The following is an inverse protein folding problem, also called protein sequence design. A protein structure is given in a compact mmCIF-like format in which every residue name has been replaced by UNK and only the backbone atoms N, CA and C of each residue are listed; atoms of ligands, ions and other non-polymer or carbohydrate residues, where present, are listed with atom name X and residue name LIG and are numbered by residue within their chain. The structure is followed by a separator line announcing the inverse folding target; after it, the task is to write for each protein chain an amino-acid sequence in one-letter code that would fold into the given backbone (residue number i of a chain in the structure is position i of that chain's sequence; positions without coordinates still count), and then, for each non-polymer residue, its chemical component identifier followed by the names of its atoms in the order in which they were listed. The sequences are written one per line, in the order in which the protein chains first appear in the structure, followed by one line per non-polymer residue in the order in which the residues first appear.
data_IF_674019432290
#
_entry.id   IF_674019432290
#
_cell.length_a   1.000
_cell.length_b   1.000
_cell.length_c   1.000
_cell.angle_alpha   90.00
_cell.angle_beta   90.00
_cell.angle_gamma   90.00
#
_symmetry.space_group_name_H-M   'P 1'
#
loop_
_entity.id
_entity.type
_entity.pdbx_description
1 polymer ?
#
# COMPACT_ATOMS: atom_id res chain seq x y z
N UNK A 1 53.22 -12.38 29.72
CA UNK A 1 51.66 -12.06 29.78
C UNK A 1 50.53 -12.34 28.95
N UNK A 2 49.86 -13.12 29.07
CA UNK A 2 48.93 -13.88 28.03
C UNK A 2 48.07 -13.15 27.77
N UNK A 3 47.55 -12.91 26.50
CA UNK A 3 46.40 -12.22 26.17
C UNK A 3 45.40 -13.01 26.56
N UNK A 4 44.34 -12.32 27.52
CA UNK A 4 43.00 -12.55 27.95
C UNK A 4 42.21 -12.38 26.41
N UNK A 5 42.31 -12.99 25.73
CA UNK A 5 41.09 -13.14 24.64
C UNK A 5 39.87 -13.21 25.39
N UNK A 6 38.95 -12.21 25.34
CA UNK A 6 37.68 -12.85 26.01
C UNK A 6 37.29 -14.28 25.22
N UNK A 7 37.10 -15.22 26.34
CA UNK A 7 36.70 -16.37 26.05
C UNK A 7 35.34 -16.35 25.05
N UNK A 8 35.81 -16.50 23.91
CA UNK A 8 34.53 -16.36 22.48
C UNK A 8 33.20 -17.41 23.03
N UNK A 9 31.92 -16.76 23.69
CA UNK A 9 31.07 -17.25 24.07
C UNK A 9 30.48 -18.79 23.38
N UNK A 10 30.19 -20.00 24.46
CA UNK A 10 30.45 -21.20 24.26
C UNK A 10 29.41 -21.22 23.15
N UNK A 11 29.08 -21.12 21.95
CA UNK A 11 27.48 -21.51 21.12
C UNK A 11 27.57 -22.91 20.70
N UNK A 12 28.22 -24.04 21.38
CA UNK A 12 27.55 -25.05 21.04
C UNK A 12 26.53 -25.58 22.59
N UNK A 13 26.67 -24.57 23.45
CA UNK A 13 25.76 -24.97 24.73
C UNK A 13 24.22 -23.45 24.52
N UNK A 14 24.18 -23.40 23.60
CA UNK A 14 23.12 -22.04 23.37
C UNK A 14 22.43 -22.30 22.43
N UNK A 15 20.71 -22.90 21.94
CA UNK A 15 19.89 -22.60 23.53
C UNK A 15 20.28 -23.33 24.61
N UNK A 16 20.15 -23.01 25.83
CA UNK A 16 20.10 -24.20 26.76
C UNK A 16 18.97 -25.07 26.33
N UNK A 17 18.77 -26.12 27.19
CA UNK A 17 17.88 -27.24 27.05
C UNK A 17 16.69 -26.92 27.31
N UNK A 18 16.75 -26.08 28.71
CA UNK A 18 15.73 -25.46 29.50
C UNK A 18 15.20 -24.19 28.41
N UNK A 19 15.89 -23.62 27.60
CA UNK A 19 15.24 -21.86 27.18
C UNK A 19 14.70 -22.95 25.61
N UNK A 20 15.18 -24.37 24.80
CA UNK A 20 14.86 -25.26 23.99
C UNK A 20 13.13 -25.64 24.55
N UNK A 21 13.14 -26.08 25.73
CA UNK A 21 11.93 -26.71 26.47
C UNK A 21 10.56 -25.69 26.44
N UNK A 22 10.97 -24.35 26.87
CA UNK A 22 10.44 -23.24 26.86
C UNK A 22 10.00 -23.08 25.32
N UNK A 23 10.66 -22.85 24.36
CA UNK A 23 10.07 -22.31 23.14
C UNK A 23 8.95 -23.48 22.69
N UNK A 24 9.37 -24.48 22.77
CA UNK A 24 8.22 -25.83 22.72
C UNK A 24 7.36 -26.21 23.02
N UNK A 25 7.22 -25.47 24.30
CA UNK A 25 5.77 -25.95 25.62
C UNK A 25 4.60 -24.67 25.14
N UNK A 26 5.88 -23.45 24.86
CA UNK A 26 5.03 -22.09 24.43
C UNK A 26 4.03 -22.39 22.97
N UNK A 27 5.01 -22.90 21.96
CA UNK A 27 4.23 -23.10 20.24
C UNK A 27 3.22 -23.80 20.67
N UNK A 28 3.25 -25.40 21.44
CA UNK A 28 2.14 -25.87 21.84
C UNK A 28 1.58 -26.19 20.37
N UNK A 29 2.07 -26.95 19.49
CA UNK A 29 1.68 -27.55 17.95
C UNK A 29 1.83 -25.94 16.96
N UNK A 30 1.80 -25.39 17.10
CA UNK A 30 1.66 -24.30 16.32
C UNK A 30 3.25 -23.74 15.75
N UNK A 31 3.57 -24.65 14.72
CA UNK A 31 4.04 -24.19 13.86
C UNK A 31 4.77 -22.60 13.15
N UNK A 32 3.28 -22.20 13.02
CA UNK A 32 3.61 -20.35 12.20
C UNK A 32 4.56 -19.74 13.94
N UNK A 33 3.79 -20.28 15.01
CA UNK A 33 4.79 -19.58 15.97
C UNK A 33 5.94 -19.96 16.98
N UNK A 34 6.44 -20.80 16.15
CA UNK A 34 7.85 -21.61 16.47
C UNK A 34 8.95 -20.74 15.87
N UNK A 35 8.41 -21.16 14.17
CA UNK A 35 9.04 -19.99 13.08
C UNK A 35 8.94 -18.55 13.63
N UNK A 36 7.91 -17.91 13.89
CA UNK A 36 8.05 -16.64 13.83
C UNK A 36 9.33 -16.22 15.27
N UNK A 37 8.83 -16.92 16.35
CA UNK A 37 9.95 -16.57 17.49
C UNK A 37 10.81 -16.67 17.43
N UNK A 38 11.52 -17.73 16.46
CA UNK A 38 13.26 -18.32 16.33
C UNK A 38 13.69 -17.18 15.27
N UNK A 39 13.23 -16.85 14.87
CA UNK A 39 13.50 -16.14 13.35
C UNK A 39 13.34 -14.43 14.27
N UNK A 40 12.73 -14.04 14.94
CA UNK A 40 12.63 -13.06 15.54
C UNK A 40 14.33 -13.06 16.72
N UNK A 41 14.04 -13.97 17.32
CA UNK A 41 15.24 -13.86 18.08
C UNK A 41 16.70 -14.24 17.29
N UNK A 42 16.94 -15.14 16.78
CA UNK A 42 18.10 -14.64 15.39
C UNK A 42 18.13 -13.59 14.78
N UNK A 43 17.21 -12.76 14.42
CA UNK A 43 17.23 -11.17 13.47
C UNK A 43 17.44 -10.42 14.77
N UNK A 44 16.93 -10.72 16.06
CA UNK A 44 17.57 -9.71 17.43
C UNK A 44 19.19 -9.90 17.84
N UNK A 45 19.51 -11.35 17.86
CA UNK A 45 20.67 -11.56 18.15
C UNK A 45 21.36 -10.59 17.18
N UNK A 46 21.43 -11.02 15.49
CA UNK A 46 22.33 -10.53 14.37
C UNK A 46 21.97 -9.01 14.38
N UNK A 47 21.23 -8.46 14.71
CA UNK A 47 21.21 -7.28 15.05
C UNK A 47 21.84 -6.19 15.92
N UNK A 48 21.72 -7.31 17.47
CA UNK A 48 22.29 -6.25 18.76
C UNK A 48 23.35 -6.72 19.03
N UNK A 49 24.24 -7.86 17.94
CA UNK A 49 25.39 -8.31 18.21
C UNK A 49 25.25 -10.02 19.62
N UNK A 50 26.15 -10.54 19.60
CA UNK A 50 25.91 -12.18 19.91
C UNK A 50 25.92 -12.19 21.46
N UNK A 51 26.37 -11.05 22.34
CA UNK A 51 26.42 -10.46 23.55
C UNK A 51 25.07 -10.46 24.24
N UNK A 52 24.25 -9.83 23.47
CA UNK A 52 23.05 -9.87 23.52
C UNK A 52 21.67 -11.01 23.58
N UNK A 53 22.02 -12.45 23.32
CA UNK A 53 21.65 -13.28 23.68
C UNK A 53 20.48 -13.48 24.64
N UNK A 54 21.49 -13.69 26.21
CA UNK A 54 20.65 -14.01 27.18
C UNK A 54 19.31 -12.52 26.94
N UNK A 55 20.06 -11.43 27.19
CA UNK A 55 19.10 -10.23 27.27
C UNK A 55 17.84 -10.44 25.93
N UNK A 56 17.87 -10.80 24.57
CA UNK A 56 17.01 -11.26 23.43
C UNK A 56 16.16 -12.09 23.84
N UNK A 57 16.45 -13.26 24.65
CA UNK A 57 16.12 -14.79 24.84
C UNK A 57 14.66 -14.66 26.38
N UNK A 58 15.25 -13.25 27.61
CA UNK A 58 14.75 -12.93 28.36
C UNK A 58 13.56 -12.01 28.04
N UNK A 59 13.85 -10.75 27.00
CA UNK A 59 12.65 -9.92 26.12
C UNK A 59 11.86 -10.51 25.74
N UNK A 60 12.12 -12.26 25.05
CA UNK A 60 11.28 -13.09 24.37
C UNK A 60 10.28 -13.37 25.21
N UNK A 61 11.11 -14.35 26.21
CA UNK A 61 10.38 -14.68 27.15
C UNK A 61 9.15 -14.08 28.34
N UNK A 62 9.36 -12.61 28.64
CA UNK A 62 9.33 -11.51 29.21
C UNK A 62 7.09 -11.28 28.35
N UNK A 63 7.50 -11.10 26.88
CA UNK A 63 6.54 -9.94 26.41
C UNK A 63 6.04 -11.39 24.92
N UNK A 64 6.81 -12.41 24.99
CA UNK A 64 6.62 -13.06 23.31
C UNK A 64 5.81 -14.16 23.99
N UNK A 65 5.81 -14.51 25.05
CA UNK A 65 5.32 -16.02 25.49
C UNK A 65 4.31 -16.24 25.84
N UNK A 66 3.30 -15.37 25.69
CA UNK A 66 1.83 -15.07 25.44
C UNK A 66 0.95 -15.93 23.86
N UNK A 67 0.27 -15.57 23.97
CA UNK A 67 -0.34 -15.70 22.52
C UNK A 67 0.12 -15.69 20.99
N UNK A 68 -0.19 -16.13 20.23
CA UNK A 68 0.57 -15.30 18.84
C UNK A 68 0.55 -13.79 18.52
N UNK A 69 -0.35 -12.97 19.36
CA UNK A 69 -0.52 -11.88 19.18
C UNK A 69 0.26 -11.62 20.04
N UNK A 70 0.92 -11.56 21.35
CA UNK A 70 1.66 -11.61 21.99
C UNK A 70 3.00 -11.13 21.25
N UNK A 71 3.59 -12.33 20.68
CA UNK A 71 4.41 -12.28 19.57
C UNK A 71 4.65 -11.21 18.84
N UNK A 72 3.37 -11.21 18.03
CA UNK A 72 3.37 -9.98 16.96
C UNK A 72 3.88 -8.71 17.87
N UNK A 73 2.54 -8.13 18.96
CA UNK A 73 3.17 -7.21 19.59
C UNK A 73 4.57 -6.78 20.04
N UNK A 74 5.31 -8.05 20.41
CA UNK A 74 6.75 -7.48 20.69
C UNK A 74 7.50 -8.03 19.65
N UNK A 75 7.12 -8.29 18.16
CA UNK A 75 7.89 -7.45 16.88
C UNK A 75 7.53 -6.30 16.31
N UNK A 76 6.40 -5.77 16.60
CA UNK A 76 5.71 -3.95 16.55
C UNK A 76 6.56 -3.21 17.37
N UNK A 77 6.65 -3.70 18.77
CA UNK A 77 7.10 -2.70 19.65
C UNK A 77 9.07 -2.81 19.97
N UNK A 78 9.49 -4.11 19.01
CA UNK A 78 10.61 -4.35 19.22
C UNK A 78 11.22 -3.08 18.66
N UNK A 79 10.46 -2.95 17.02
CA UNK A 79 11.29 -2.44 16.19
C UNK A 79 11.53 -0.42 16.69
N UNK A 80 10.15 0.02 17.50
CA UNK A 80 10.48 1.24 17.60
C UNK A 80 12.03 1.29 18.86
N UNK A 81 12.22 0.54 19.57
CA UNK A 81 13.80 0.87 20.35
C UNK A 81 14.93 0.69 20.13
N UNK A 82 15.35 -0.08 18.64
CA UNK A 82 16.52 -0.20 17.81
C UNK A 82 17.54 1.07 17.72
N UNK A 83 16.92 2.10 16.96
CA UNK A 83 17.15 2.93 16.03
C UNK A 83 17.11 4.52 16.71
N UNK A 84 16.58 4.69 18.09
CA UNK A 84 16.42 5.99 18.47
C UNK A 84 16.12 6.00 19.72
N UNK A 85 16.44 6.62 20.41
CA UNK A 85 15.34 7.06 21.87
C UNK A 85 13.82 7.52 21.53
N UNK A 86 13.19 5.88 22.02
CA UNK A 86 11.66 6.16 22.16
C UNK A 86 10.98 7.10 22.42
N UNK A 87 11.76 8.58 23.02
CA UNK A 87 11.23 10.14 23.96
C UNK A 87 11.79 10.61 22.39
N UNK A 88 12.06 10.66 20.92
CA UNK A 88 12.49 11.61 20.19
C UNK A 88 11.02 11.52 19.89
N UNK A 89 9.96 12.05 19.70
CA UNK A 89 8.01 11.93 19.00
C UNK A 89 8.65 12.38 17.60
N UNK A 90 9.64 12.86 17.21
CA UNK A 90 9.86 13.05 15.40
C UNK A 90 10.26 11.99 14.70
N UNK A 91 11.49 10.83 15.21
CA UNK A 91 11.77 10.02 14.91
C UNK A 91 10.84 9.11 14.55
N UNK A 92 10.44 9.07 15.79
CA UNK A 92 9.38 7.59 16.40
C UNK A 92 8.40 8.03 15.05
N UNK A 93 7.44 9.02 14.90
CA UNK A 93 6.61 9.50 14.09
C UNK A 93 6.86 9.26 12.42
N UNK A 94 8.03 9.30 12.30
CA UNK A 94 8.67 8.88 10.40
C UNK A 94 8.34 7.70 10.53
N UNK A 95 9.32 7.11 11.84
CA UNK A 95 9.14 5.86 11.20
C UNK A 95 7.47 5.01 11.63
N UNK A 96 7.08 5.22 12.20
CA UNK A 96 5.43 4.74 12.12
C UNK A 96 4.79 5.19 11.05
N UNK A 97 5.16 6.25 9.68
CA UNK A 97 4.56 6.43 8.89
C UNK A 97 5.54 5.85 8.10
N UNK A 98 6.51 5.63 7.66
CA UNK A 98 7.17 4.57 7.23
C UNK A 98 6.05 2.95 6.96
N UNK A 99 6.31 2.62 8.60
CA UNK A 99 5.88 1.45 8.66
C UNK A 99 4.64 1.30 7.89
N UNK A 100 3.28 2.06 8.00
CA UNK A 100 2.20 2.39 7.64
C UNK A 100 2.32 2.42 6.20
N UNK A 101 2.94 2.82 5.83
CA UNK A 101 3.55 2.93 3.91
C UNK A 101 4.01 1.36 3.55
N UNK A 102 5.04 1.00 4.18
CA UNK A 102 5.51 0.19 3.54
C UNK A 102 5.01 -1.39 4.09
N UNK A 103 4.06 -1.59 5.12
CA UNK A 103 3.76 -2.66 5.11
C UNK A 103 2.38 -2.59 4.66
N UNK A 104 1.44 -1.56 4.76
CA UNK A 104 0.48 -1.11 3.73
C UNK A 104 0.19 -1.79 2.57
N UNK A 105 1.30 -1.14 1.91
CA UNK A 105 1.68 -1.11 0.30
C UNK A 105 2.07 -2.57 0.04
N UNK A 106 2.59 -3.42 0.78
CA UNK A 106 2.79 -4.76 0.74
C UNK A 106 1.26 -5.29 0.83
N UNK A 107 0.89 -5.16 1.73
CA UNK A 107 -0.90 -6.10 2.16
C UNK A 107 -2.12 -5.53 0.80
N UNK A 108 -1.54 -4.84 0.25
CA UNK A 108 -2.64 -4.47 -0.91
C UNK A 108 -1.95 -4.41 -2.09
N UNK A 109 -0.93 -5.11 -2.45
CA UNK A 109 -0.53 -5.47 -3.58
C UNK A 109 -0.83 -6.37 -4.59
N UNK A 110 -1.87 -6.24 -5.95
CA UNK A 110 -2.36 -7.09 -6.39
C UNK A 110 -1.50 -8.16 -7.26
N UNK A 111 -0.75 -7.87 -7.26
CA UNK A 111 0.78 -9.05 -7.68
C UNK A 111 1.73 -9.07 -6.81
N UNK A 112 2.01 -10.34 -6.44
CA UNK A 112 3.63 -10.16 -5.38
C UNK A 112 4.94 -9.37 -6.41
N UNK A 113 5.17 -8.56 -5.15
CA UNK A 113 6.57 -8.04 -5.89
C UNK A 113 8.05 -8.63 -4.73
N UNK A 114 9.01 -8.15 -5.77
CA UNK A 114 9.94 -8.69 -4.54
C UNK A 114 10.50 -7.44 -4.17
N UNK A 115 11.25 -7.69 -2.73
CA UNK A 115 11.79 -6.45 -1.97
C UNK A 115 12.31 -5.51 -2.68
N UNK A 116 13.00 -5.69 -3.72
CA UNK A 116 13.83 -4.73 -4.10
C UNK A 116 12.89 -3.86 -4.98
N UNK A 117 11.67 -4.56 -5.93
CA UNK A 117 10.30 -3.79 -5.80
C UNK A 117 9.33 -2.90 -5.41
N UNK A 118 9.79 -3.80 -4.13
CA UNK A 118 8.88 -2.63 -2.79
C UNK A 118 9.70 -1.51 -2.82
N UNK A 119 11.13 -1.68 -2.66
CA UNK A 119 12.07 -0.50 -2.72
C UNK A 119 11.46 0.21 -3.78
N UNK A 120 11.58 0.20 -4.69
CA UNK A 120 11.32 1.10 -5.88
C UNK A 120 10.10 1.63 -6.17
N UNK A 121 9.83 0.74 -5.25
CA UNK A 121 7.70 1.31 -5.25
C UNK A 121 7.80 2.55 -3.98
N UNK A 122 9.06 2.32 -2.97
CA UNK A 122 8.66 3.60 -1.62
C UNK A 122 9.89 4.63 -1.96
N UNK A 123 10.10 4.76 -3.20
CA UNK A 123 11.71 5.73 -3.59
C UNK A 123 11.35 6.96 -3.92
N UNK A 124 10.12 7.67 -2.82
CA UNK A 124 10.10 8.81 -2.76
C UNK A 124 10.18 9.12 -1.23
N UNK A 125 10.26 7.99 -0.59
CA UNK A 125 11.13 8.37 0.54
C UNK A 125 11.92 8.43 0.82
N UNK A 126 12.73 9.72 1.38
CA UNK A 126 14.13 9.79 1.77
C UNK A 126 14.87 8.92 2.87
N UNK A 127 15.63 8.01 2.09
CA UNK A 127 16.35 7.10 2.94
C UNK A 127 16.68 7.60 3.80
N UNK A 128 17.27 8.96 4.57
CA UNK A 128 17.68 9.68 5.70
C UNK A 128 16.36 9.64 6.54
N UNK A 129 15.01 10.05 6.52
CA UNK A 129 14.16 9.79 7.04
C UNK A 129 13.42 8.05 7.14
N UNK A 130 13.78 7.50 6.13
CA UNK A 130 13.17 5.98 6.41
C UNK A 130 14.09 4.94 5.58
N UNK A 131 14.97 4.15 5.81
CA UNK A 131 15.30 2.85 5.59
C UNK A 131 14.53 1.91 5.02
N UNK A 132 13.58 2.23 4.06
CA UNK A 132 12.94 0.84 3.74
C UNK A 132 13.47 -0.62 3.75
N UNK A 133 15.01 -0.56 3.10
CA UNK A 133 15.62 -1.87 3.38
C UNK A 133 15.75 -2.69 4.20
N UNK A 134 16.80 -1.86 5.50
CA UNK A 134 16.81 -2.27 6.95
C UNK A 134 15.46 -2.32 7.54
N UNK A 135 14.52 -1.63 7.38
CA UNK A 135 13.10 -1.84 7.39
C UNK A 135 12.54 -3.35 7.49
N UNK A 136 12.48 -3.56 6.14
CA UNK A 136 12.19 -4.77 5.60
C UNK A 136 13.06 -5.61 6.04
N UNK A 137 13.71 -6.11 6.63
CA UNK A 137 15.11 -6.75 7.34
C UNK A 137 14.68 -7.50 8.50
N UNK A 138 14.12 -5.92 9.33
CA UNK A 138 13.79 -6.38 10.55
C UNK A 138 12.22 -6.56 10.62
N UNK A 139 11.53 -7.10 9.97
CA UNK A 139 10.32 -7.32 9.72
C UNK A 139 10.44 -8.74 9.18
N UNK A 140 11.90 -9.78 8.73
CA UNK A 140 11.48 -10.90 7.81
C UNK A 140 10.81 -12.08 8.69
N UNK A 141 11.05 -11.77 10.47
CA UNK A 141 10.48 -12.86 10.75
C UNK A 141 8.49 -12.99 10.39
N UNK A 142 8.22 -11.94 10.22
CA UNK A 142 6.38 -11.83 9.92
C UNK A 142 6.30 -11.68 7.97
N UNK A 143 7.57 -11.75 7.53
CA UNK A 143 7.37 -11.20 5.98
C UNK A 143 8.10 -12.03 5.02
N UNK A 144 8.84 -13.20 5.78
CA UNK A 144 9.90 -14.01 4.86
C UNK A 144 9.93 -14.93 5.77
N UNK A 145 9.33 -16.76 4.78
CA UNK A 145 9.53 -17.09 5.60
C UNK A 145 10.37 -17.98 5.24
N UNK A 146 11.54 -18.04 5.63
CA UNK A 146 12.46 -19.39 5.13
C UNK A 146 13.69 -18.56 5.09
N UNK A 147 14.68 -19.60 4.35
CA UNK A 147 16.38 -19.04 4.32
C UNK A 147 15.70 -19.00 2.66
N UNK A 148 15.87 -17.66 2.39
CA UNK A 148 16.24 -17.48 0.70
C UNK A 148 17.66 -16.92 0.40
N UNK A 149 18.18 -17.23 -0.50
CA UNK A 149 19.82 -17.14 -0.76
C UNK A 149 20.26 -15.62 -0.56
N UNK A 150 18.81 -14.77 -1.18
CA UNK A 150 19.18 -13.22 -1.79
C UNK A 150 18.12 -12.47 -0.89
N UNK A 151 18.10 -11.62 -0.08
CA UNK A 151 16.80 -10.80 0.43
C UNK A 151 16.11 -9.68 -0.67
N UNK A 152 16.88 -9.30 -1.35
CA UNK A 152 16.84 -8.60 -2.27
C UNK A 152 15.74 -9.00 -3.40
N UNK A 153 15.92 -10.31 -3.46
CA UNK A 153 15.01 -11.27 -4.91
C UNK A 153 13.68 -12.23 -3.95
N UNK A 154 13.67 -12.02 -2.71
CA UNK A 154 12.60 -12.70 -1.67
C UNK A 154 11.37 -11.57 -2.08
N UNK A 155 10.52 -12.30 -2.07
CA UNK A 155 8.77 -11.68 -2.37
C UNK A 155 8.51 -12.31 -0.77
N UNK A 156 8.31 -10.77 -0.42
CA UNK A 156 7.42 -11.20 0.93
C UNK A 156 6.23 -11.47 1.01
N UNK A 157 6.16 -12.31 2.09
CA UNK A 157 4.79 -13.49 2.10
C UNK A 157 4.61 -13.37 3.70
N UNK A 158 3.03 -12.88 4.31
CA UNK A 158 2.70 -12.39 5.46
C UNK A 158 1.60 -13.45 5.69
N UNK A 159 1.92 -14.02 6.59
CA UNK A 159 0.92 -15.00 7.27
C UNK A 159 -0.22 -14.20 7.77
N UNK A 160 -1.53 -15.09 7.37
CA UNK A 160 -2.71 -14.68 6.94
C UNK A 160 -2.97 -14.33 8.59
N UNK A 161 -2.61 -14.80 9.74
CA UNK A 161 -2.86 -14.50 11.08
C UNK A 161 -2.26 -13.35 11.78
N UNK A 162 -1.07 -12.74 10.72
CA UNK A 162 -0.47 -11.52 11.01
C UNK A 162 -1.11 -10.67 10.39
N UNK A 163 -1.60 -10.60 9.12
CA UNK A 163 -2.51 -10.00 8.47
C UNK A 163 -3.88 -9.69 9.16
N UNK A 164 -4.53 -10.19 9.50
CA UNK A 164 -5.74 -10.10 9.98
C UNK A 164 -5.46 -9.59 11.91
N UNK A 165 -4.18 -9.50 12.17
CA UNK A 165 -3.91 -9.10 13.23
C UNK A 165 -3.64 -7.61 13.12
N UNK A 166 -3.03 -6.80 12.23
CA UNK A 166 -2.72 -5.96 11.72
C UNK A 166 -4.05 -4.83 11.26
N UNK A 167 -4.70 -6.10 10.72
CA UNK A 167 -6.16 -4.96 9.86
C UNK A 167 -7.19 -5.15 11.03
N UNK A 168 -7.66 -6.26 12.02
CA UNK A 168 -8.82 -6.52 12.62
C UNK A 168 -8.48 -5.65 14.08
N UNK A 169 -8.01 -4.54 14.30
CA UNK A 169 -8.01 -3.71 15.74
C UNK A 169 -7.46 -4.67 16.97
N UNK A 170 -6.65 -6.02 16.44
CA UNK A 170 -6.26 -6.77 18.02
C UNK A 170 -4.35 -5.64 17.89
N UNK A 171 -3.98 -5.94 17.02
CA UNK A 171 -2.60 -4.54 16.68
C UNK A 171 -2.66 -3.62 17.61
N UNK A 172 -1.63 -2.86 18.33
CA UNK A 172 -1.40 -1.27 19.06
C UNK A 172 -2.38 -0.48 17.33
N UNK A 173 -3.19 0.79 18.19
CA UNK A 173 -3.52 1.46 17.18
C UNK A 173 -2.63 2.15 16.44
N UNK A 174 -1.32 2.75 16.60
CA UNK A 174 -0.25 2.94 15.91
C UNK A 174 0.00 2.01 14.81
N UNK A 175 -0.38 0.94 14.58
CA UNK A 175 0.74 -0.24 13.80
C UNK A 175 -0.44 -0.78 13.10
N UNK A 176 -2.39 -0.18 13.27
CA UNK A 176 -3.31 -0.50 12.62
C UNK A 176 -3.12 -0.07 11.29
N UNK A 177 -3.39 -1.37 10.33
CA UNK A 177 -3.37 -0.68 8.99
C UNK A 177 -4.89 -0.05 8.14
N UNK A 178 -5.07 0.94 7.85
CA UNK A 178 -5.58 1.06 7.37
C UNK A 178 -6.22 1.12 5.90
N UNK A 179 -6.76 0.27 5.42
CA UNK A 179 -6.51 -0.76 4.07
C UNK A 179 -6.88 0.47 3.24
N UNK A 180 -7.84 1.46 2.93
CA UNK A 180 -8.17 2.31 1.78
C UNK A 180 -7.43 3.42 2.03
N UNK A 181 -6.76 3.80 3.10
CA UNK A 181 -5.50 4.66 3.08
C UNK A 181 -4.29 3.79 2.39
N UNK A 182 -4.44 2.95 2.51
CA UNK A 182 -2.53 1.56 2.33
C UNK A 182 -2.71 2.05 0.42
N UNK A 183 -4.12 1.69 0.24
CA UNK A 183 -4.38 1.38 -1.16
C UNK A 183 -4.55 2.84 -1.76
N UNK A 184 -4.16 4.11 -1.36
CA UNK A 184 -4.83 5.55 -1.66
C UNK A 184 -3.19 5.50 -1.59
N UNK A 185 -2.13 5.12 -0.62
CA UNK A 185 -1.01 5.33 -0.61
C UNK A 185 -0.03 4.64 -1.61
N UNK A 186 -0.24 3.45 -1.94
CA UNK A 186 0.20 2.82 -3.33
C UNK A 186 -0.09 3.30 -5.03
N UNK A 187 -1.28 3.91 -4.44
CA UNK A 187 -1.70 5.10 -5.99
C UNK A 187 -1.10 5.62 -6.07
N UNK A 188 -0.81 6.70 -5.40
CA UNK A 188 0.38 7.60 -5.43
C UNK A 188 2.00 7.49 -5.58
N UNK A 189 2.01 6.21 -4.50
CA UNK A 189 3.83 5.77 -5.28
C UNK A 189 3.43 5.29 -6.69
N UNK A 190 2.40 4.35 -7.21
CA UNK A 190 2.62 3.98 -8.75
C UNK A 190 2.41 5.24 -9.34
N UNK A 191 1.48 5.96 -9.47
CA UNK A 191 1.54 7.24 -9.92
C UNK A 191 3.30 8.04 -9.65
N UNK A 192 3.71 8.19 -8.92
CA UNK A 192 5.37 8.90 -8.72
C UNK A 192 6.31 7.95 -9.82
N UNK A 193 6.04 6.53 -9.63
CA UNK A 193 6.77 5.84 -10.63
C UNK A 193 6.80 6.44 -11.73
N UNK A 194 5.67 6.57 -12.49
CA UNK A 194 5.19 6.80 -13.98
C UNK A 194 5.55 7.89 -14.10
N UNK A 195 5.26 9.01 -13.41
CA UNK A 195 5.70 10.66 -13.76
C UNK A 195 7.68 10.08 -13.98
N UNK A 196 8.05 9.56 -12.78
CA UNK A 196 9.73 9.98 -13.50
C UNK A 196 10.30 9.01 -14.34
N UNK A 197 9.62 7.79 -14.62
CA UNK A 197 10.21 6.62 -15.07
C UNK A 197 10.01 7.45 -16.51
N UNK A 198 8.87 8.07 -17.23
CA UNK A 198 8.42 8.67 -18.69
C UNK A 198 8.80 7.12 -19.49
N UNK A 199 9.65 6.94 -20.24
CA UNK A 199 9.41 5.76 -21.24
C UNK A 199 10.33 4.44 -20.45
N UNK A 200 11.06 4.18 -19.81
CA UNK A 200 11.75 3.78 -19.08
C UNK A 200 11.09 2.30 -18.74
N UNK A 201 10.92 0.89 -19.37
CA UNK A 201 10.39 -0.14 -19.41
C UNK A 201 10.90 -1.27 -18.22
N UNK A 202 10.78 -1.15 -16.80
CA UNK A 202 11.08 -1.60 -15.73
C UNK A 202 9.71 -2.34 -15.06
N UNK A 203 9.85 -3.79 -14.90
CA UNK A 203 8.70 -4.22 -14.05
C UNK A 203 7.99 -3.52 -13.03
N UNK A 204 8.71 -2.37 -12.34
CA UNK A 204 8.32 -2.02 -11.06
C UNK A 204 7.05 -0.91 -11.77
N UNK A 205 7.77 -0.43 -13.22
CA UNK A 205 7.28 0.70 -13.86
C UNK A 205 5.52 -0.18 -15.16
N UNK A 206 6.17 -1.72 -15.11
CA UNK A 206 5.04 -2.11 -15.29
C UNK A 206 3.70 -2.43 -14.72
N UNK A 207 4.12 -2.63 -13.21
CA UNK A 207 3.44 -2.94 -12.28
C UNK A 207 2.52 -1.35 -11.93
N UNK A 208 3.21 -0.61 -11.87
CA UNK A 208 2.02 0.86 -11.35
C UNK A 208 1.54 1.03 -12.86
N UNK A 209 1.63 1.00 -14.26
CA UNK A 209 0.99 1.34 -15.00
C UNK A 209 -0.18 0.41 -14.90
N UNK A 210 -0.31 -0.63 -14.28
CA UNK A 210 -1.17 -1.78 -14.64
C UNK A 210 -2.34 -1.68 -12.99
N UNK A 211 -1.77 -1.23 -12.38
CA UNK A 211 -2.68 -1.31 -11.30
C UNK A 211 -2.73 0.34 -10.28
N UNK A 212 -2.11 1.08 -10.57
CA UNK A 212 -2.30 2.79 -9.94
C UNK A 212 -3.92 2.95 -9.75
N UNK A 213 -4.68 2.63 -10.80
CA UNK A 213 -6.09 3.02 -10.92
C UNK A 213 -7.07 2.02 -10.08
N UNK A 214 -6.77 0.66 -10.19
CA UNK A 214 -7.25 -0.15 -8.78
C UNK A 214 -7.37 0.08 -7.56
N UNK A 215 -5.85 0.48 -7.07
CA UNK A 215 -5.79 1.11 -5.67
C UNK A 215 -6.49 2.25 -5.66
N UNK A 216 -6.62 3.28 -6.50
CA UNK A 216 -7.40 4.08 -6.34
C UNK A 216 -8.89 4.21 -6.39
N UNK A 217 -9.02 3.29 -7.13
CA UNK A 217 -10.73 3.16 -6.68
C UNK A 217 -11.25 2.42 -5.38
N UNK A 218 -10.24 1.67 -4.78
CA UNK A 218 -10.21 0.66 -3.41
C UNK A 218 -10.11 1.92 -2.51
N UNK A 219 -9.31 2.90 -2.95
CA UNK A 219 -9.31 3.55 -1.62
C UNK A 219 -10.62 4.80 -1.87
N UNK A 220 -11.27 4.86 -2.59
CA UNK A 220 -12.28 5.53 -2.55
C UNK A 220 -13.28 4.78 -1.75
N UNK A 221 -13.38 3.44 -2.12
CA UNK A 221 -14.76 2.66 -2.13
C UNK A 221 -14.17 2.39 -0.24
N UNK A 222 -13.04 2.38 0.12
CA UNK A 222 -12.37 2.30 1.29
C UNK A 222 -13.30 3.67 2.27
N UNK A 223 -13.77 4.27 1.52
CA UNK A 223 -14.08 5.71 2.30
C UNK A 223 -13.06 6.48 2.50
N UNK A 224 -11.77 6.74 2.03
CA UNK A 224 -10.61 7.52 2.02
C UNK A 224 -11.10 9.11 2.12
N UNK A 225 -11.08 9.70 2.54
CA UNK A 225 -11.00 11.41 1.82
C UNK A 225 -9.81 12.12 1.88
N UNK A 226 -9.73 12.16 0.08
CA UNK A 226 -8.14 12.58 0.15
C UNK A 226 -7.94 14.70 -0.36
N UNK A 227 -7.54 14.73 0.79
CA UNK A 227 -6.50 16.36 0.67
C UNK A 227 -5.27 16.14 0.50
N UNK A 228 -4.54 15.41 -0.85
CA UNK A 228 -3.41 15.33 -1.13
C UNK A 228 -3.21 16.27 -2.11
N UNK A 229 -2.21 17.25 -1.99
CA UNK A 229 -1.94 18.27 -3.28
C UNK A 229 -1.02 17.50 -4.20
N UNK A 230 0.24 16.40 -3.73
CA UNK A 230 0.70 16.10 -4.16
C UNK A 230 -0.01 15.00 -5.30
N UNK A 231 -0.83 14.49 -4.64
CA UNK A 231 -1.83 13.45 -5.71
C UNK A 231 -2.12 14.27 -6.53
N UNK A 232 -2.89 15.16 -6.80
CA UNK A 232 -3.56 16.58 -7.69
C UNK A 232 -2.40 16.91 -8.74
N UNK A 233 -0.92 17.06 -8.04
CA UNK A 233 0.21 17.20 -8.59
C UNK A 233 0.50 16.54 -9.60
N UNK A 234 0.41 15.02 -9.70
CA UNK A 234 1.23 14.01 -10.22
C UNK A 234 -0.66 13.74 -11.29
N UNK A 235 -1.51 13.89 -11.20
CA UNK A 235 -2.41 13.96 -11.79
C UNK A 235 -2.49 14.86 -12.90
N UNK A 236 -2.24 16.17 -13.13
CA UNK A 236 -1.73 16.78 -13.85
C UNK A 236 -0.93 16.75 -14.29
N UNK A 237 0.72 16.15 -14.43
CA UNK A 237 1.58 15.87 -14.68
C UNK A 237 1.36 13.84 -15.37
N UNK A 238 0.75 13.23 -15.06
CA UNK A 238 0.53 12.48 -15.91
C UNK A 238 -0.45 12.81 -17.09
N UNK A 239 -0.99 13.57 -16.96
CA UNK A 239 -1.89 14.44 -17.96
C UNK A 239 -0.64 15.49 -19.10
N UNK A 240 0.22 15.70 -18.97
CA UNK A 240 0.61 16.79 -19.46
C UNK A 240 1.86 15.81 -20.29
N UNK A 241 2.64 14.58 -19.74
CA UNK A 241 3.08 13.71 -20.42
C UNK A 241 3.18 13.08 -21.89
N UNK A 242 3.33 13.60 -22.65
CA UNK A 242 3.34 13.34 -23.91
C UNK A 242 2.77 11.62 -24.63
N UNK A 243 2.85 10.59 -23.92
CA UNK A 243 3.60 9.06 -23.92
C UNK A 243 2.15 8.66 -23.12
N UNK A 244 1.24 9.10 -23.00
CA UNK A 244 0.06 8.01 -22.95
C UNK A 244 -0.16 6.34 -23.96
N UNK A 245 0.77 6.69 -24.43
CA UNK A 245 1.22 5.39 -25.86
C UNK A 245 1.51 4.37 -24.88
N UNK A 246 2.22 4.28 -23.52
CA UNK A 246 2.41 3.29 -22.65
C UNK A 246 0.99 2.77 -21.81
N UNK A 247 0.25 3.49 -22.02
CA UNK A 247 -1.01 2.41 -21.31
C UNK A 247 -2.12 1.53 -22.45
N UNK A 248 -1.53 1.95 -23.88
CA UNK A 248 -2.45 0.89 -24.75
C UNK A 248 -2.30 -0.05 -24.99
N UNK A 249 -1.28 -0.50 -23.91
CA UNK A 249 -0.79 -1.90 -23.51
C UNK A 249 -1.98 -3.03 -22.37
N UNK A 250 -2.63 -1.71 -21.46
CA UNK A 250 -3.72 -2.40 -20.77
C UNK A 250 -4.69 -2.00 -20.77
N UNK A 251 -5.91 -2.77 -20.00
CA UNK A 251 -7.55 -2.68 -20.62
C UNK A 251 -7.60 -1.06 -20.46
N UNK A 252 -7.72 -0.45 -21.57
CA UNK A 252 -7.93 1.15 -21.25
C UNK A 252 -9.06 1.78 -20.38
N UNK A 253 -10.27 0.68 -20.77
CA UNK A 253 -11.72 0.60 -20.59
C UNK A 253 -11.58 0.58 -18.83
N UNK A 254 -11.05 -0.58 -18.21
CA UNK A 254 -10.80 -0.72 -16.94
C UNK A 254 -9.99 0.67 -16.26
N UNK A 255 -9.17 1.31 -16.58
CA UNK A 255 -8.71 2.39 -15.95
C UNK A 255 -9.57 3.77 -16.12
N UNK A 256 -10.35 3.95 -17.50
CA UNK A 256 -11.60 4.89 -17.44
C UNK A 256 -12.17 4.68 -16.16
N UNK A 257 -13.12 3.24 -16.25
CA UNK A 257 -13.95 2.41 -15.24
C UNK A 257 -13.68 2.80 -14.09
N UNK A 258 -12.83 2.76 -13.90
CA UNK A 258 -12.05 2.83 -12.18
C UNK A 258 -11.79 4.52 -12.00
N UNK A 259 -10.98 5.27 -12.95
CA UNK A 259 -11.21 6.42 -12.37
C UNK A 259 -12.27 7.56 -12.69
N UNK A 260 -13.07 7.06 -13.44
CA UNK A 260 -14.34 7.90 -13.33
C UNK A 260 -15.17 7.36 -12.08
N UNK A 261 -15.13 6.19 -11.59
CA UNK A 261 -15.87 5.50 -10.11
C UNK A 261 -14.90 6.62 -9.02
N UNK A 262 -13.81 6.53 -8.67
CA UNK A 262 -12.96 7.19 -8.30
C UNK A 262 -13.28 8.76 -8.31
N UNK A 263 -13.04 9.52 -9.47
CA UNK A 263 -13.30 10.81 -9.40
C UNK A 263 -15.53 11.15 -9.21
N UNK A 264 -16.14 10.12 -9.35
CA UNK A 264 -17.43 10.33 -8.62
C UNK A 264 -17.60 10.09 -7.20
N UNK A 265 -16.96 9.03 -6.37
CA UNK A 265 -16.96 9.18 -5.61
C UNK A 265 -16.26 10.23 -4.42
N UNK A 266 -15.30 11.25 -5.00
CA UNK A 266 -14.68 12.16 -4.82
C UNK A 266 -15.52 13.38 -4.86
N UNK A 267 -15.96 13.37 -5.95
CA UNK A 267 -17.36 14.19 -5.96
C UNK A 267 -18.52 14.29 -4.70
N UNK A 268 -19.12 13.37 -4.61
CA UNK A 268 -19.76 12.45 -3.21
C UNK A 268 -19.13 13.69 -2.14
N UNK A 269 -17.85 13.24 -1.81
CA UNK A 269 -16.60 14.42 -0.91
C UNK A 269 -16.70 15.56 -0.73
N UNK A 270 -17.57 16.29 -1.85
CA UNK A 270 -17.33 17.78 -1.64
C UNK A 270 -15.91 18.52 -2.54
N UNK A 271 -15.17 17.97 -3.28
CA UNK A 271 -13.84 18.22 -3.72
C UNK A 271 -14.30 19.44 -4.55
N UNK A 272 -13.15 20.36 -4.72
CA UNK A 272 -12.68 21.47 -5.35
C UNK A 272 -12.92 21.37 -6.54
N UNK A 273 -13.41 22.21 -7.87
CA UNK A 273 -13.57 22.46 -8.59
C UNK A 273 -12.29 22.16 -9.63
N UNK A 274 -10.70 22.90 -9.30
CA UNK A 274 -9.77 22.30 -9.91
C UNK A 274 -9.33 21.06 -9.95
N UNK A 275 -9.74 19.83 -8.80
CA UNK A 275 -9.54 18.71 -8.47
C UNK A 275 -10.76 18.12 -10.13
N UNK A 276 -11.60 18.49 -10.22
CA UNK A 276 -12.07 17.98 -10.56
C UNK A 276 -12.12 18.34 -12.28
N UNK A 277 -11.56 19.12 -12.86
CA UNK A 277 -11.05 19.24 -14.00
C UNK A 277 -9.77 18.53 -14.34
N UNK A 278 -8.84 18.31 -12.86
CA UNK A 278 -8.11 17.36 -13.59
C UNK A 278 -8.36 15.82 -13.78
N UNK A 279 -9.03 15.72 -13.21
CA UNK A 279 -9.74 14.15 -13.44
C UNK A 279 -10.79 13.82 -14.82
N UNK A 280 -11.17 15.07 -15.09
CA UNK A 280 -11.47 15.47 -16.86
C UNK A 280 -10.89 15.22 -17.71
N UNK A 281 -9.11 15.92 -17.37
CA UNK A 281 -8.52 15.96 -18.06
C UNK A 281 -7.98 14.82 -18.31
N UNK A 282 -7.38 13.72 -17.17
CA UNK A 282 -7.15 12.78 -17.76
C UNK A 282 -8.29 11.73 -18.69
N UNK A 283 -9.34 11.48 -18.32
CA UNK A 283 -10.37 11.05 -19.33
C UNK A 283 -10.31 11.39 -20.64
N UNK A 284 -10.35 12.87 -20.78
CA UNK A 284 -9.81 13.03 -22.13
C UNK A 284 -8.68 13.20 -22.93
N UNK A 285 -7.45 12.72 -21.84
CA UNK A 285 -6.12 12.04 -22.99
C UNK A 285 -6.13 10.75 -23.24
N UNK A 286 -6.52 9.87 -22.30
CA UNK A 286 -6.93 8.71 -22.53
C UNK A 286 -8.01 8.04 -23.77
N UNK A 287 -8.89 9.16 -24.21
CA UNK A 287 -9.93 9.07 -25.45
C UNK A 287 -9.19 9.28 -26.38
N UNK A 288 -8.43 10.68 -26.68
CA UNK A 288 -7.36 10.99 -27.62
C UNK A 288 -6.72 10.14 -28.81
N UNK A 289 -5.74 9.20 -27.59
CA UNK A 289 -4.72 8.46 -27.58
C UNK A 289 -5.24 7.44 -28.51
N UNK A 290 -6.55 6.91 -28.28
CA UNK A 290 -6.81 5.57 -29.01
C UNK A 290 -8.03 5.27 -30.36
N UNK A 291 -7.87 7.02 -30.53
CA UNK A 291 -8.72 6.73 -32.08
C UNK A 291 -9.55 5.66 -32.61
N UNK A 292 -10.35 5.27 -30.99
CA UNK A 292 -11.64 4.37 -31.24
C UNK A 292 -13.14 5.59 -32.14
N UNK A 293 -13.94 4.43 -33.07
CA UNK A 293 -15.48 5.41 -32.59
C UNK A 293 -15.83 5.41 -30.90
N UNK A 294 -16.39 6.45 -30.43
CA UNK A 294 -16.89 7.10 -29.23
C UNK A 294 -17.60 5.65 -28.96
N UNK A 295 -17.23 4.60 -28.05
CA UNK A 295 -18.47 4.16 -27.52
C UNK A 295 -19.16 4.81 -26.39
N UNK A 296 -20.55 4.34 -26.74
CA UNK A 296 -21.66 5.25 -26.00
C UNK A 296 -21.51 5.73 -24.77
N UNK A 297 -20.79 4.54 -23.95
CA UNK A 297 -20.44 4.59 -22.38
C UNK A 297 -19.37 5.73 -22.67
N UNK A 298 -18.50 6.06 -22.96
CA UNK A 298 -17.66 7.01 -22.77
C UNK A 298 -17.65 8.13 -22.67
N UNK A 299 -18.61 8.56 -24.11
CA UNK A 299 -19.43 9.46 -24.16
C UNK A 299 -20.22 10.49 -23.02
N UNK A 300 -20.81 8.90 -22.26
CA UNK A 300 -21.59 9.32 -20.90
C UNK A 300 -20.76 9.93 -19.79
N UNK A 301 -19.93 8.85 -19.68
CA UNK A 301 -18.90 9.28 -18.57
C UNK A 301 -18.37 10.75 -18.71
N UNK A 302 -17.53 10.84 -19.96
CA UNK A 302 -17.04 12.13 -20.56
C UNK A 302 -18.32 13.16 -20.44
N UNK A 303 -19.21 13.35 -21.04
CA UNK A 303 -20.19 14.25 -20.64
C UNK A 303 -20.91 14.23 -19.30
N UNK A 304 -20.81 13.59 -18.64
CA UNK A 304 -21.48 13.59 -16.92
C UNK A 304 -20.13 14.53 -16.38
N UNK A 305 -18.30 13.46 -16.32
CA UNK A 305 -17.79 14.79 -15.84
C UNK A 305 -17.78 16.40 -16.60
N UNK A 306 -18.22 16.31 -17.45
CA UNK A 306 -17.89 17.82 -18.18
C UNK A 306 -19.54 18.65 -17.88
N UNK A 307 -20.61 17.74 -17.90
CA UNK A 307 -21.66 18.25 -17.15
C UNK A 307 -21.82 18.50 -15.61
N UNK A 308 -20.86 18.02 -15.08
CA UNK A 308 -20.73 18.33 -13.27
C UNK A 308 -19.50 19.15 -13.30
N UNK A 309 -18.41 19.40 -14.21
CA UNK A 309 -17.64 20.73 -14.32
C UNK A 309 -18.38 21.95 -14.68
N UNK A 310 -19.62 21.28 -15.60
CA UNK A 310 -20.94 22.52 -15.68
C UNK A 310 -21.81 22.68 -14.97
N UNK A 311 -21.33 21.94 -13.75
CA UNK A 311 -22.11 22.96 -12.58
C UNK A 311 -22.25 24.21 -12.44
N UNK A 312 -20.71 24.59 -12.95
CA UNK A 312 -20.78 26.19 -13.43
C UNK A 312 -21.93 26.82 -14.61
N UNK A 313 -22.81 25.88 -14.91
CA UNK A 313 -23.77 26.71 -15.43
C UNK A 313 -24.67 27.42 -15.00
N UNK A 314 -25.03 27.04 -13.41
CA UNK A 314 -25.90 27.81 -12.86
C UNK A 314 -25.11 29.05 -12.44
N UNK A 315 -23.39 29.25 -12.81
CA UNK A 315 -23.46 30.50 -12.65
C UNK A 315 -23.58 31.71 -13.56
N UNK A 316 -24.22 31.07 -15.01
CA UNK A 316 -24.45 32.08 -16.20
C UNK A 316 -25.56 31.52 -16.88
N UNK A 317 -26.38 32.13 -16.89
CA UNK A 317 -28.21 31.51 -17.52
C UNK A 317 -28.15 31.95 -19.03
N UNK A 318 -27.35 31.86 -19.56
CA UNK A 318 -27.62 32.47 -20.89
C UNK A 318 -27.05 31.05 -22.45
N UNK A 319 -26.99 30.19 -22.29
CA UNK A 319 -27.18 28.89 -23.24
C UNK A 319 -28.34 27.69 -23.82
N UNK A 320 -28.80 27.36 -24.58
CA UNK A 320 -29.63 27.44 -24.97
C UNK A 320 -30.69 26.12 -24.75
N UNK A 321 -31.55 25.70 -24.76
CA UNK A 321 -32.23 24.14 -23.90
C UNK A 321 -32.52 23.40 -24.75
N UNK A 322 -32.11 22.91 -26.57
CA UNK A 322 -31.35 22.41 -26.95
C UNK A 322 -30.79 21.02 -26.75
N UNK A 323 -29.93 20.55 -26.02
CA UNK A 323 -28.63 19.73 -25.51
C UNK A 323 -29.98 19.08 -24.50
N UNK A 324 -31.04 19.23 -23.45
CA UNK A 324 -31.40 18.94 -22.56
C UNK A 324 -32.76 18.11 -22.65
N UNK A 325 -33.35 17.68 -23.89
CA UNK A 325 -34.19 17.11 -24.60
C UNK A 325 -33.90 15.89 -25.11
N UNK A 326 -32.57 15.72 -25.56
CA UNK A 326 -32.25 14.34 -25.74
C UNK A 326 -32.02 13.51 -24.34
N UNK A 327 -31.46 14.13 -23.16
CA UNK A 327 -31.19 12.84 -22.05
C UNK A 327 -32.73 12.23 -21.67
N UNK A 328 -33.87 12.79 -21.54
CA UNK A 328 -34.95 12.08 -20.80
C UNK A 328 -35.32 10.92 -21.34
N UNK A 329 -35.18 10.79 -23.18
CA UNK A 329 -35.27 9.49 -23.59
C UNK A 329 -34.54 8.56 -22.97
N UNK A 330 -33.42 8.81 -22.63
CA UNK A 330 -32.13 7.48 -22.41
C UNK A 330 -32.65 7.14 -20.97
N UNK A 331 -32.66 8.03 -20.04
CA UNK A 331 -32.81 7.48 -18.79
C UNK A 331 -34.23 6.27 -18.49
N UNK A 332 -35.62 6.75 -19.07
CA UNK A 332 -36.52 6.07 -18.96
C UNK A 332 -36.69 4.92 -19.73
N UNK A 333 -35.59 4.78 -20.60
CA UNK A 333 -35.55 2.86 -21.04
C UNK A 333 -34.76 2.49 -19.81
N UNK A 334 -33.82 2.79 -19.06
CA UNK A 334 -32.91 1.99 -18.15
C UNK A 334 -33.81 1.68 -16.91
N UNK A 335 -34.89 2.32 -16.90
CA UNK A 335 -35.85 2.03 -15.50
C UNK A 335 -37.03 1.38 -15.90
N UNK A 336 -37.45 1.02 -16.55
CA UNK A 336 -38.85 0.35 -16.70
C UNK A 336 -38.33 -1.45 -17.18
N UNK A 337 -37.08 -1.55 -17.33
CA UNK A 337 -36.94 -2.96 -17.36
C UNK A 337 -37.06 -3.93 -16.10
N UNK A 338 -36.73 -3.00 -15.54
CA UNK A 338 -36.85 -3.89 -13.63
C UNK A 338 -38.39 -4.00 -12.61
N UNK A 339 -39.23 -3.17 -13.38
CA UNK A 339 -40.69 -3.00 -12.46
C UNK A 339 -41.83 -3.82 -12.99
N UNK A 340 -41.90 -4.65 -14.41
CA UNK A 340 -42.66 -5.90 -14.76
C UNK A 340 -41.97 -7.03 -15.21
N UNK A 341 -41.87 -8.25 -14.07
CA UNK A 341 -41.60 -9.60 -14.50
C UNK A 341 -43.44 -10.20 -14.89
N UNK A 342 -43.43 -10.67 -16.33
CA UNK A 342 -44.77 -11.22 -16.50
C UNK A 342 -45.22 -10.06 -17.75
N UNK A 343 -45.14 -9.95 -19.13
CA UNK A 343 -45.47 -10.60 -20.10
C UNK A 343 -45.01 -10.65 -21.43
#
# INVERSE_FOLDING_TARGET
MKDITPDEPEWQNWPSPGEVQKLFDKANGLFHYAATALHWIEEQIDNRGTASRKQVFEEFTQRGIGQLEDLYRLILTSYENIDGPAQNTDWRASQLCGFQHVIGTILMLEEPLTIRQIIALSAHIPEDDFDVKRFLQRFRSVLIPGATTSFEEATPQMHKSFRDYIIDGHAPAEFRIITGYAHFVTARSCLEIIVKAGRQSDVIVKYSVRYWYKHLRKAVEGGTTWEDERMWNLFGQIVEEADVSTWTTTKLVDIFTDVAAAGWGLLRQNTNTENMQGISRILMKAEAVHAFPPLPMFVLLTVSCLLLSRKFVRAFPSLPMFVLVNFSCLLVTSEMCVLFPHC
#
